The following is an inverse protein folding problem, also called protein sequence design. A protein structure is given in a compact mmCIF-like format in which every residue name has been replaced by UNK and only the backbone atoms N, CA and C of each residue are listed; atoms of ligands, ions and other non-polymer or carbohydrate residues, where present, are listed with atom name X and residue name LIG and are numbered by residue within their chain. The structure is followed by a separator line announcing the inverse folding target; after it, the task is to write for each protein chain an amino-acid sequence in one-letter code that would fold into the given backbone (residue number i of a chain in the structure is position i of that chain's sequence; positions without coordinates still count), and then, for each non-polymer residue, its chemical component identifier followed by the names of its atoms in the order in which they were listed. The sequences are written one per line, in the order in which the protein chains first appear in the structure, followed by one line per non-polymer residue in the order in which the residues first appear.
data_IF_405045644573
#
_entry.id   IF_405045644573
#
_cell.length_a   1.000
_cell.length_b   1.000
_cell.length_c   1.000
_cell.angle_alpha   90.00
_cell.angle_beta   90.00
_cell.angle_gamma   90.00
#
_symmetry.space_group_name_H-M   'P 1'
#
loop_
_entity.id
_entity.type
_entity.pdbx_description
1 polymer ?
#
# COMPACT_ATOMS: atom_id res chain seq x y z
N UNK A 1 -13.93 -15.00 13.77
CA UNK A 1 -12.70 -15.08 12.71
C UNK A 1 -11.28 -14.88 13.23
N UNK A 2 -10.34 -15.38 12.78
CA UNK A 2 -9.37 -15.83 12.81
C UNK A 2 -8.55 -15.34 11.89
N UNK A 3 -7.11 -14.65 12.11
CA UNK A 3 -6.41 -14.26 11.06
C UNK A 3 -6.53 -12.51 10.33
N UNK A 4 -6.74 -11.07 11.31
CA UNK A 4 -6.28 -10.26 11.05
C UNK A 4 -5.11 -10.35 9.86
N UNK A 5 -4.80 -10.52 8.32
CA UNK A 5 -3.70 -10.48 8.17
C UNK A 5 -2.78 -9.34 8.06
N UNK A 6 -1.33 -9.44 9.19
CA UNK A 6 -1.30 -8.12 9.39
C UNK A 6 -0.09 -7.77 8.35
N UNK A 7 -0.36 -6.56 7.54
CA UNK A 7 0.69 -6.06 6.30
C UNK A 7 1.74 -5.38 7.60
N UNK A 8 2.83 -5.15 6.58
CA UNK A 8 3.76 -4.26 7.47
C UNK A 8 3.79 -3.03 7.56
N UNK A 9 4.51 -2.26 8.44
CA UNK A 9 3.68 -0.83 8.88
C UNK A 9 4.09 0.28 7.43
N UNK A 10 5.23 -0.34 6.56
CA UNK A 10 5.63 0.42 5.42
C UNK A 10 4.55 0.20 4.44
N UNK A 11 4.06 -1.36 4.00
CA UNK A 11 3.34 -1.48 2.85
C UNK A 11 1.52 -1.13 3.46
N UNK A 12 1.28 -0.84 4.67
CA UNK A 12 0.13 0.18 5.30
C UNK A 12 0.51 1.52 4.85
N UNK A 13 1.45 1.96 4.84
CA UNK A 13 2.08 3.61 4.37
C UNK A 13 1.84 3.19 3.32
N UNK A 14 2.22 2.48 2.32
CA UNK A 14 2.06 2.99 0.70
C UNK A 14 0.94 2.86 0.24
N UNK A 15 0.31 2.00 1.19
CA UNK A 15 -1.24 1.80 0.15
C UNK A 15 -2.42 3.20 1.29
N UNK A 16 -1.98 3.53 2.40
CA UNK A 16 -2.50 4.61 2.75
C UNK A 16 -2.20 5.92 1.78
N UNK A 17 -0.37 6.06 1.48
CA UNK A 17 -0.62 6.88 0.26
C UNK A 17 -0.97 7.01 -0.69
N UNK A 18 -1.00 5.77 -1.34
CA UNK A 18 -1.73 5.44 -2.50
C UNK A 18 -3.10 5.97 -2.83
N UNK A 19 -3.78 5.75 -1.88
CA UNK A 19 -5.44 5.68 -1.42
C UNK A 19 -5.58 6.97 -1.43
N UNK A 20 -4.97 7.87 -0.55
CA UNK A 20 -4.62 9.38 -0.35
C UNK A 20 -5.19 10.05 -1.88
N UNK A 21 -4.11 9.63 -2.51
CA UNK A 21 -3.45 10.35 -3.82
C UNK A 21 -4.70 9.94 -5.03
N UNK A 22 -5.42 8.81 -4.67
CA UNK A 22 -6.42 8.53 -5.42
C UNK A 22 -7.49 9.11 -4.74
N UNK A 23 -7.80 9.62 -3.60
CA UNK A 23 -9.01 10.21 -3.52
C UNK A 23 -8.97 12.12 -3.66
N UNK A 24 -7.73 12.13 -3.46
CA UNK A 24 -7.15 13.92 -4.20
C UNK A 24 -7.26 14.16 -5.52
N UNK A 25 -7.21 13.35 -6.31
CA UNK A 25 -6.95 12.98 -7.88
C UNK A 25 -8.97 12.58 -8.13
N UNK A 26 -9.02 12.21 -7.44
CA UNK A 26 -11.22 11.91 -7.58
C UNK A 26 -11.47 10.40 -8.59
N UNK A 27 -10.12 9.82 -8.18
CA UNK A 27 -9.80 8.19 -8.99
C UNK A 27 -10.48 7.16 -8.49
N UNK A 28 -11.11 6.15 -9.08
CA UNK A 28 -11.76 4.95 -8.85
C UNK A 28 -10.96 4.25 -8.59
N UNK A 29 -11.21 2.84 -7.83
CA UNK A 29 -10.09 1.90 -7.90
C UNK A 29 -10.00 1.01 -9.38
N UNK A 30 -10.86 1.27 -10.24
CA UNK A 30 -10.29 0.86 -11.41
C UNK A 30 -9.28 1.93 -12.50
N UNK A 31 -9.16 2.53 -12.04
CA UNK A 31 -8.79 4.28 -12.80
C UNK A 31 -7.10 3.47 -11.92
N UNK A 32 -6.70 3.33 -10.86
CA UNK A 32 -5.87 3.20 -10.30
C UNK A 32 -5.06 1.12 -11.07
N UNK A 33 -6.29 0.47 -10.74
CA UNK A 33 -5.63 -0.75 -11.90
C UNK A 33 -5.20 -0.68 -13.18
N UNK A 34 -5.89 0.14 -14.03
CA UNK A 34 -5.46 0.62 -15.15
C UNK A 34 -4.09 0.91 -15.35
N UNK A 35 -3.70 2.04 -14.49
CA UNK A 35 -2.25 2.96 -14.36
C UNK A 35 -1.48 1.83 -14.07
N UNK A 36 -1.68 0.58 -13.38
CA UNK A 36 -0.11 -0.32 -13.04
C UNK A 36 -0.49 -1.60 -14.02
N UNK A 37 -1.35 -1.65 -14.48
CA UNK A 37 -1.83 -2.69 -15.61
C UNK A 37 -2.61 -3.70 -14.53
N UNK A 38 -3.14 -3.96 -14.11
CA UNK A 38 -3.69 -5.32 -13.24
C UNK A 38 -5.19 -5.34 -12.93
N UNK A 39 -5.86 -5.75 -12.76
CA UNK A 39 -6.98 -6.48 -12.21
C UNK A 39 -8.05 -5.39 -11.43
N UNK A 40 -9.04 -4.85 -11.35
CA UNK A 40 -9.96 -4.23 -10.36
C UNK A 40 -9.64 -4.61 -9.32
N UNK A 41 -9.83 -6.10 -8.86
CA UNK A 41 -10.21 -6.55 -8.23
C UNK A 41 -8.83 -7.26 -7.25
N UNK A 42 -7.77 -6.51 -7.58
CA UNK A 42 -6.73 -6.70 -7.18
C UNK A 42 -6.49 -5.36 -6.22
N UNK A 43 -6.75 -4.09 -6.84
CA UNK A 43 -6.95 -2.83 -5.85
C UNK A 43 -7.81 -3.09 -4.81
N UNK A 44 -9.40 -3.25 -5.11
CA UNK A 44 -10.02 -3.95 -4.25
C UNK A 44 -9.77 -4.69 -2.55
N UNK A 45 -8.53 -5.58 -3.51
CA UNK A 45 -7.71 -6.34 -1.94
C UNK A 45 -7.05 -5.45 -1.57
N UNK A 46 -5.92 -4.90 -2.19
CA UNK A 46 -5.32 -3.67 -1.25
C UNK A 46 -5.91 -3.47 -0.87
N UNK A 47 -6.58 -2.19 -1.00
CA UNK A 47 -7.92 -1.64 -0.22
C UNK A 47 -8.48 -1.83 0.92
N UNK A 48 -8.15 -3.79 1.63
CA UNK A 48 -9.42 -4.41 2.20
C UNK A 48 -8.14 -4.24 3.04
N UNK A 49 -8.55 -3.88 4.34
CA UNK A 49 -7.66 -4.32 5.82
C UNK A 49 -7.98 -5.91 6.64
N UNK A 50 -8.24 -6.59 5.92
CA UNK A 50 -8.51 -7.97 6.22
C UNK A 50 -7.47 -8.68 4.94
N UNK A 51 -6.75 -8.18 4.11
CA UNK A 51 -6.29 -8.82 2.62
C UNK A 51 -4.63 -8.25 2.95
N UNK A 52 -4.09 -9.95 2.47
CA UNK A 52 -2.54 -9.38 2.42
C UNK A 52 -1.84 -8.83 1.11
N UNK A 53 -2.80 -8.19 0.38
CA UNK A 53 -2.43 -7.73 -0.85
C UNK A 53 -1.92 -6.59 -0.90
N UNK A 54 -0.70 -6.34 -1.43
CA UNK A 54 -0.11 -4.71 -1.12
C UNK A 54 0.63 -4.73 -2.71
N UNK A 55 1.06 -3.35 -2.61
CA UNK A 55 1.87 -2.80 -4.07
C UNK A 55 3.07 -3.24 -3.28
N UNK A 56 3.73 -3.47 -5.20
CA UNK A 56 5.23 -3.65 -5.05
C UNK A 56 6.25 -2.66 -5.31
N UNK A 57 7.78 -2.47 -5.49
CA UNK A 57 8.42 -1.62 -6.29
C UNK A 57 8.00 -1.47 -7.51
N UNK A 58 7.81 -2.14 -8.70
CA UNK A 58 7.19 -2.43 -9.87
C UNK A 58 5.72 -0.93 -10.19
N UNK A 59 4.90 -0.86 -8.92
CA UNK A 59 3.67 -0.54 -9.31
C UNK A 59 3.88 0.65 -8.49
N UNK A 60 5.01 0.91 -7.31
CA UNK A 60 5.70 2.39 -7.35
C UNK A 60 6.24 3.08 -8.13
N UNK A 61 7.22 2.18 -8.64
CA UNK A 61 7.57 3.49 -10.03
C UNK A 61 6.58 3.06 -10.97
N UNK A 62 5.78 2.94 -11.34
CA UNK A 62 4.66 3.01 -12.43
C UNK A 62 3.92 4.34 -11.99
N UNK A 63 3.80 4.64 -10.65
CA UNK A 63 2.97 4.95 -10.11
C UNK A 63 3.60 6.73 -10.22
N UNK A 64 4.30 6.96 -9.54
CA UNK A 64 6.15 7.84 -9.97
C UNK A 64 5.83 8.48 -10.91
N UNK A 65 6.11 7.69 -12.28
CA UNK A 65 6.04 8.41 -13.57
C UNK A 65 4.49 8.62 -13.60
N UNK A 66 3.37 7.90 -13.64
CA UNK A 66 1.99 8.39 -13.84
C UNK A 66 1.70 9.95 -13.26
N UNK A 67 2.01 9.92 -11.92
CA UNK A 67 1.65 11.20 -11.37
C UNK A 67 2.72 12.35 -11.33
N UNK A 68 3.75 11.85 -11.57
CA UNK A 68 5.09 12.99 -11.48
C UNK A 68 6.20 13.12 -10.16
N UNK A 69 5.68 12.26 -9.64
CA UNK A 69 6.43 11.93 -8.45
C UNK A 69 7.89 11.40 -8.04
N UNK A 70 8.68 11.65 -7.22
CA UNK A 70 9.48 10.57 -7.22
C UNK A 70 9.16 9.19 -6.57
N UNK A 71 9.74 8.06 -6.78
CA UNK A 71 9.42 6.83 -5.96
C UNK A 71 9.25 6.92 -4.73
N UNK A 72 10.70 7.86 -4.00
CA UNK A 72 10.45 8.09 -2.37
C UNK A 72 9.27 8.38 -1.64
N UNK A 73 8.59 9.12 -2.70
CA UNK A 73 7.33 10.04 -1.94
C UNK A 73 6.18 8.88 -1.39
N UNK A 74 6.31 7.63 -2.35
CA UNK A 74 5.20 6.98 -2.11
C UNK A 74 6.05 5.86 -0.46
N UNK A 75 6.82 6.19 0.05
CA UNK A 75 8.15 5.97 1.12
C UNK A 75 8.64 7.04 2.12
N UNK A 76 8.19 5.60 3.82
CA UNK A 76 8.26 6.40 4.55
C UNK A 76 9.80 7.37 4.73
N UNK A 77 9.71 8.59 5.61
CA UNK A 77 11.05 8.70 5.80
C UNK A 77 11.95 8.41 6.27
N UNK A 78 11.57 7.20 7.21
CA UNK A 78 12.43 6.46 8.02
C UNK A 78 11.99 5.20 8.51
N UNK A 79 12.88 4.12 8.91
CA UNK A 79 11.75 3.09 8.59
C UNK A 79 11.07 2.35 9.68
N UNK A 80 9.87 1.85 9.49
CA UNK A 80 8.42 1.21 10.07
C UNK A 80 8.80 -0.03 10.76
N UNK A 81 9.72 0.02 11.53
CA UNK A 81 10.12 -1.49 12.45
C UNK A 81 8.67 -1.73 13.44
N UNK A 82 7.46 -2.68 13.10
CA UNK A 82 6.71 -3.06 14.65
C UNK A 82 7.97 -4.10 15.22
N UNK A 83 7.69 -3.14 16.61
CA UNK A 83 8.56 -3.78 18.12
C UNK A 83 7.63 -5.08 18.21
N UNK A 84 7.92 -6.41 17.74
CA UNK A 84 7.79 -7.55 18.20
C UNK A 84 7.53 -7.37 20.13
N UNK A 85 6.65 -7.73 20.66
CA UNK A 85 6.33 -7.73 22.15
C UNK A 85 7.71 -8.66 22.47
N UNK A 86 8.75 -8.20 23.27
CA UNK A 86 9.79 -9.31 23.70
C UNK A 86 8.67 -10.11 24.70
N UNK A 87 8.65 -11.00 24.32
CA UNK A 87 8.45 -12.11 25.55
C UNK A 87 9.14 -12.19 26.43
N UNK A 88 9.25 -11.09 27.67
CA UNK A 88 9.72 -11.57 28.96
C UNK A 88 9.17 -12.64 29.54
N UNK A 89 9.68 -14.23 29.28
CA UNK A 89 9.13 -15.10 30.13
C UNK A 89 10.02 -14.99 31.59
N UNK A 90 8.71 -14.75 32.53
CA UNK A 90 9.72 -15.14 33.96
C UNK A 90 9.15 -16.26 34.30
#
# INVERSE_FOLDING_TARGET
MEGKVKLDLIEQHVIDFVRKLRADKKLRQEDIAYIIGVKASFIGNVENLSNPAKYNLKHINIFADHFGLSPKDFLPSTALISKKKENKGL
#
